data_IF_978140044367
#
_entry.id   IF_978140044367
#
_cell.length_a   1.000
_cell.length_b   1.000
_cell.length_c   1.000
_cell.angle_alpha   90.00
_cell.angle_beta   90.00
_cell.angle_gamma   90.00
#
_symmetry.space_group_name_H-M   'P 1'
#
loop_
_entity.id
_entity.type
_entity.pdbx_description
1 polymer ?
#
# COMPACT_ATOMS: atom_id res chain seq x y z
N UNK A 1 -2.26 0.95 5.24
CA UNK A 1 -1.83 0.43 6.62
C UNK A 1 -2.86 -0.61 6.85
N UNK A 2 -4.37 -0.64 6.30
CA UNK A 2 -5.15 -1.68 6.68
C UNK A 2 -4.41 -3.13 6.97
N UNK A 3 -4.03 -3.18 5.38
CA UNK A 3 -3.04 -4.48 5.11
C UNK A 3 -2.36 -4.95 6.22
N UNK A 4 -1.52 -4.38 6.81
CA UNK A 4 -0.43 -4.26 8.23
C UNK A 4 -1.07 -4.82 9.37
N UNK A 5 -2.29 -3.98 9.68
CA UNK A 5 -3.47 -3.89 10.89
C UNK A 5 -3.94 -5.36 10.94
N UNK A 6 -4.26 -5.71 9.43
CA UNK A 6 -4.71 -7.11 9.71
C UNK A 6 -4.04 -8.23 10.02
N UNK A 7 -2.86 -7.65 9.43
CA UNK A 7 -1.65 -9.28 9.40
C UNK A 7 -1.31 -9.16 11.24
N UNK A 8 -1.65 -7.80 11.57
CA UNK A 8 -1.38 -7.87 13.14
C UNK A 8 -2.19 -8.49 13.78
N UNK A 9 -3.53 -8.39 13.73
CA UNK A 9 -4.99 -8.61 14.52
C UNK A 9 -4.50 -10.35 14.27
N UNK A 10 -4.36 -10.79 12.93
CA UNK A 10 -4.50 -12.28 12.84
C UNK A 10 -3.74 -13.08 13.22
N UNK A 11 -2.20 -11.94 13.70
CA UNK A 11 -1.01 -13.27 14.20
C UNK A 11 -1.41 -13.00 15.96
N UNK A 12 -2.22 -12.03 16.85
CA UNK A 12 -2.44 -11.99 17.56
C UNK A 12 -3.56 -12.94 18.02
N UNK A 13 -4.84 -13.25 17.15
CA UNK A 13 -5.66 -14.06 16.94
C UNK A 13 -4.71 -15.98 17.27
N UNK A 14 -4.11 -16.04 16.27
CA UNK A 14 -2.78 -17.20 16.16
C UNK A 14 -2.97 -17.53 17.33
N UNK A 15 -1.80 -16.31 18.15
CA UNK A 15 -0.86 -16.36 19.04
C UNK A 15 -1.80 -16.96 20.64
N UNK A 16 -2.90 -15.73 20.42
CA UNK A 16 -4.34 -16.10 21.57
C UNK A 16 -4.92 -17.59 21.69
N UNK A 17 -5.11 -18.43 20.70
CA UNK A 17 -5.36 -19.57 19.93
C UNK A 17 -4.43 -20.66 20.66
N UNK A 18 -3.21 -20.41 20.99
CA UNK A 18 -2.32 -21.49 21.40
C UNK A 18 -1.74 -22.51 20.57
N UNK A 19 -2.26 -22.58 19.49
CA UNK A 19 -2.43 -24.02 18.62
C UNK A 19 -1.18 -23.81 17.55
N UNK A 20 -0.37 -22.29 17.20
CA UNK A 20 0.27 -21.39 16.14
C UNK A 20 1.48 -21.20 16.93
N UNK A 21 1.95 -21.41 17.71
CA UNK A 21 3.11 -20.98 18.86
C UNK A 21 2.80 -19.78 19.44
N UNK A 22 3.53 -19.03 19.94
CA UNK A 22 3.40 -17.33 20.73
C UNK A 22 4.39 -16.29 19.58
N UNK A 23 5.31 -16.47 18.90
CA UNK A 23 5.83 -15.27 17.82
C UNK A 23 5.43 -14.46 17.87
N UNK A 24 5.67 -13.45 17.89
CA UNK A 24 4.98 -12.24 17.37
C UNK A 24 5.54 -11.34 16.22
N UNK A 25 5.21 -11.30 14.74
CA UNK A 25 5.53 -10.75 13.86
C UNK A 25 6.29 -9.49 13.99
N UNK A 26 7.50 -9.21 13.50
CA UNK A 26 7.56 -7.75 13.18
C UNK A 26 7.45 -7.24 12.01
N UNK A 27 6.49 -5.82 12.50
CA UNK A 27 5.66 -5.33 10.92
C UNK A 27 6.97 -4.18 10.50
N UNK A 28 7.30 -4.28 8.82
CA UNK A 28 7.87 -3.70 8.20
C UNK A 28 7.16 -2.77 7.16
N UNK A 29 6.54 -2.03 7.23
CA UNK A 29 5.64 -1.52 5.95
C UNK A 29 6.33 -0.05 5.47
N UNK A 30 5.39 0.65 4.59
CA UNK A 30 6.30 1.08 3.59
C UNK A 30 5.65 2.48 2.82
N UNK A 31 6.14 3.35 2.47
CA UNK A 31 5.15 4.35 1.42
C UNK A 31 6.17 4.53 0.25
N UNK A 32 5.26 5.19 -0.53
CA UNK A 32 6.10 5.66 -2.10
C UNK A 32 6.25 7.27 -1.87
N UNK A 33 7.93 7.52 -1.80
CA UNK A 33 7.95 8.86 -1.76
C UNK A 33 7.50 9.30 -3.54
N UNK A 34 7.13 10.85 -3.61
CA UNK A 34 7.14 11.88 -1.95
C UNK A 34 5.87 11.56 -1.64
N UNK A 35 5.13 10.77 -1.55
CA UNK A 35 4.08 10.74 -0.65
C UNK A 35 3.47 10.32 0.41
N UNK A 36 4.30 10.59 1.97
CA UNK A 36 5.07 9.55 2.94
C UNK A 36 4.29 10.07 4.41
N UNK A 37 3.01 10.89 4.34
CA UNK A 37 2.26 11.08 5.17
C UNK A 37 2.35 10.43 6.83
N UNK A 38 2.40 8.82 6.99
CA UNK A 38 2.38 7.96 7.75
C UNK A 38 4.06 8.24 8.00
N UNK A 39 4.74 7.70 6.98
CA UNK A 39 6.31 7.71 7.60
C UNK A 39 6.65 9.11 8.09
N UNK A 40 6.43 10.14 8.19
CA UNK A 40 6.51 11.80 8.53
C UNK A 40 6.03 11.43 9.95
N UNK A 41 5.40 11.47 10.23
CA UNK A 41 3.88 11.21 11.65
C UNK A 41 4.90 9.99 12.25
N UNK A 42 5.42 8.90 11.89
CA UNK A 42 6.35 7.93 12.71
C UNK A 42 7.39 8.21 13.25
N UNK A 43 8.18 9.10 12.27
CA UNK A 43 9.43 9.70 12.15
C UNK A 43 9.29 10.85 13.43
N UNK A 44 8.41 11.07 13.76
CA UNK A 44 7.81 12.40 14.63
C UNK A 44 7.46 11.74 15.66
N UNK A 45 7.68 10.40 16.24
CA UNK A 45 6.93 9.39 16.94
C UNK A 45 6.04 10.08 17.56
N UNK A 46 5.07 10.70 16.19
CA UNK A 46 3.35 10.80 16.59
C UNK A 46 2.53 9.77 16.00
N UNK A 47 1.15 10.29 16.82
CA UNK A 47 0.34 8.84 16.88
C UNK A 47 -0.91 10.03 15.78
N UNK A 48 -0.89 11.19 16.09
CA UNK A 48 -1.25 12.15 14.91
C UNK A 48 -0.62 12.16 14.23
N UNK A 49 -1.46 12.05 12.52
CA UNK A 49 -1.59 12.61 11.49
C UNK A 49 -0.54 13.98 11.82
N UNK A 50 0.67 14.29 10.81
CA UNK A 50 1.36 15.97 10.79
C UNK A 50 0.04 16.53 9.81
N UNK A 51 0.56 17.59 10.11
CA UNK A 51 -0.52 18.73 8.71
C UNK A 51 0.07 18.43 7.82
N UNK A 52 -0.44 18.14 6.65
CA UNK A 52 -0.20 17.88 5.30
C UNK A 52 -1.12 18.88 4.10
N UNK A 53 -0.65 19.90 3.64
CA UNK A 53 -1.14 20.81 3.17
C UNK A 53 -1.79 20.15 1.67
N UNK A 54 -3.07 20.67 1.85
CA UNK A 54 -3.85 19.68 0.18
C UNK A 54 -3.39 19.92 -0.60
N UNK A 55 -2.99 20.84 -1.35
CA UNK A 55 -1.93 20.87 -2.80
C UNK A 55 -1.19 20.03 -2.91
N UNK A 56 0.15 20.10 -2.34
CA UNK A 56 1.25 19.30 -1.97
C UNK A 56 0.51 17.99 -1.75
N UNK A 57 -0.28 17.59 -1.14
CA UNK A 57 -0.87 16.35 -1.03
C UNK A 57 -1.27 15.58 -2.16
N UNK A 58 -1.65 16.47 -3.03
CA UNK A 58 -2.37 16.39 -4.24
C UNK A 58 -1.30 15.78 -5.44
N UNK A 59 -0.24 17.33 -5.40
CA UNK A 59 0.67 16.83 -6.43
C UNK A 59 1.77 15.96 -6.11
N UNK A 60 1.69 15.38 -4.57
CA UNK A 60 2.81 14.28 -3.95
C UNK A 60 2.16 12.95 -4.32
N UNK A 61 0.58 12.78 -4.35
CA UNK A 61 0.10 11.22 -5.07
C UNK A 61 -0.06 11.22 -6.37
N UNK A 62 0.01 12.87 -6.86
CA UNK A 62 0.15 12.18 -9.05
C UNK A 62 1.64 11.89 -9.46
N UNK A 63 2.84 12.03 -8.28
CA UNK A 63 4.03 11.90 -9.00
C UNK A 63 4.44 10.37 -8.38
N UNK A 64 3.72 9.80 -7.24
CA UNK A 64 4.29 8.41 -6.99
C UNK A 64 3.43 7.51 -7.86
N UNK A 65 4.88 6.40 -7.80
CA UNK A 65 4.00 5.00 -9.32
C UNK A 65 2.67 4.24 -8.39
N UNK A 66 2.97 3.80 -7.45
CA UNK A 66 1.69 3.30 -6.57
C UNK A 66 0.91 3.94 -6.19
N UNK A 67 -0.28 4.54 -7.10
CA UNK A 67 -0.94 5.27 -6.89
C UNK A 67 -2.08 4.97 -5.61
N UNK A 68 -2.43 3.27 -5.51
CA UNK A 68 -2.88 3.17 -4.25
C UNK A 68 -2.48 3.11 -3.30
N UNK A 69 -1.52 3.90 -2.74
CA UNK A 69 -0.48 4.28 -1.69
C UNK A 69 -0.74 5.03 -1.17
N UNK A 70 -1.84 6.38 -1.89
CA UNK A 70 -1.93 8.06 -1.94
C UNK A 70 -3.29 7.80 -0.47
N UNK A 71 -3.48 7.09 0.14
CA UNK A 71 -4.82 7.32 1.15
C UNK A 71 -4.21 8.67 1.98
N UNK A 72 -4.78 9.88 1.98
CA UNK A 72 -4.80 11.12 2.47
C UNK A 72 -5.29 10.97 3.96
N UNK A 73 -6.38 9.94 4.34
CA UNK A 73 -7.18 10.02 5.74
C UNK A 73 -6.84 7.89 6.00
N UNK A 74 -5.41 7.96 6.44
CA UNK A 74 -5.59 6.07 6.21
C UNK A 74 -5.89 5.82 8.12
N UNK A 75 -6.04 4.80 8.47
CA UNK A 75 -6.45 4.13 9.92
C UNK A 75 -5.34 3.98 10.69
N UNK A 76 -4.33 5.51 11.11
CA UNK A 76 -2.96 5.59 11.22
C UNK A 76 -2.71 5.74 13.01
N UNK A 77 -3.45 6.90 13.24
CA UNK A 77 -3.54 6.74 14.67
C UNK A 77 -4.64 7.03 15.86
N UNK A 78 -6.02 5.58 14.68
CA UNK A 78 -7.07 5.70 15.78
C UNK A 78 -6.31 4.62 16.82
N UNK A 79 -7.34 3.88 17.86
CA UNK A 79 -7.51 2.76 18.30
C UNK A 79 -7.33 1.53 17.83
N UNK A 80 -5.90 0.87 17.61
CA UNK A 80 -5.74 -0.07 17.17
C UNK A 80 -5.25 -0.05 15.80
N UNK A 81 -4.91 1.38 15.18
CA UNK A 81 -4.82 1.61 13.94
C UNK A 81 -3.10 1.14 13.58
N UNK A 82 -2.69 1.74 12.69
CA UNK A 82 -1.06 1.23 12.04
C UNK A 82 0.26 1.46 13.31
N UNK A 83 -0.34 2.95 13.87
CA UNK A 83 0.52 3.61 15.10
C UNK A 83 0.90 2.36 16.44
N UNK A 84 -0.28 1.72 16.44
CA UNK A 84 -0.15 0.79 17.42
C UNK A 84 0.28 -0.44 17.17
N UNK A 85 -0.64 -1.02 15.94
CA UNK A 85 0.71 -2.11 15.23
C UNK A 85 2.21 -2.15 15.27
N UNK A 86 2.64 -1.17 14.42
CA UNK A 86 4.03 -1.26 14.90
C UNK A 86 4.45 -1.04 15.86
N UNK A 87 4.17 0.22 17.31
CA UNK A 87 4.87 -0.32 18.34
C UNK A 87 4.41 -1.51 19.11
N UNK A 88 3.15 -1.86 18.88
CA UNK A 88 3.14 -3.77 19.74
C UNK A 88 3.96 -4.58 18.79
N UNK A 89 4.52 -4.94 18.01
CA UNK A 89 5.67 -5.06 17.08
C UNK A 89 6.72 -5.22 17.29
N UNK A 90 7.11 -4.30 17.55
CA UNK A 90 8.88 -3.55 17.41
C UNK A 90 8.71 -3.32 15.44
N UNK A 91 7.93 -2.56 15.33
CA UNK A 91 7.61 -2.61 13.83
C UNK A 91 8.58 -1.43 12.84
N UNK A 92 8.66 -1.25 11.92
CA UNK A 92 9.73 -0.16 11.53
C UNK A 92 8.75 0.41 9.66
N UNK A 93 9.00 1.59 9.58
CA UNK A 93 8.94 2.17 8.97
C UNK A 93 9.49 2.71 8.03
N UNK A 94 9.46 2.90 6.28
CA UNK A 94 10.37 2.69 5.56
C UNK A 94 9.76 3.11 3.94
N UNK A 95 10.50 3.59 3.11
CA UNK A 95 10.14 5.03 2.31
C UNK A 95 11.28 4.35 1.00
N UNK A 96 10.59 4.43 -0.15
CA UNK A 96 11.33 3.92 -1.64
C UNK A 96 10.54 4.82 -2.53
N UNK A 97 11.52 5.55 -2.92
CA UNK A 97 11.13 6.48 -4.77
C UNK A 97 10.81 5.47 -5.89
N UNK A 98 9.97 6.32 -6.79
CA UNK A 98 9.57 5.46 -7.81
C UNK A 98 10.62 4.74 -8.42
N UNK A 99 12.20 5.02 -8.45
CA UNK A 99 13.18 4.44 -8.89
C UNK A 99 13.06 3.02 -8.31
N UNK A 100 13.48 3.17 -6.96
CA UNK A 100 13.54 1.76 -6.48
C UNK A 100 12.61 1.59 -6.47
N UNK A 101 11.36 1.09 -6.60
CA UNK A 101 10.02 0.63 -7.06
C UNK A 101 10.42 0.07 -8.40
N UNK A 102 10.74 0.52 -9.04
CA UNK A 102 10.63 0.10 -10.75
C UNK A 102 11.84 -0.83 -10.43
N UNK A 103 13.03 -0.85 -10.13
CA UNK A 103 14.21 -1.38 -10.11
C UNK A 103 14.06 -2.86 -9.51
N UNK A 104 13.00 -2.23 -8.13
CA UNK A 104 12.59 -3.76 -7.07
C UNK A 104 11.52 -5.26 -8.43
N UNK A 105 10.93 -3.97 -9.03
CA UNK A 105 9.70 -4.68 -9.67
C UNK A 105 10.53 -5.69 -11.35
N UNK A 106 11.72 -4.74 -11.83
CA UNK A 106 12.09 -5.86 -12.34
C UNK A 106 12.97 -6.73 -12.05
N UNK A 107 13.46 -6.58 -11.19
CA UNK A 107 14.66 -7.77 -10.30
C UNK A 107 13.60 -8.82 -10.04
N UNK A 108 12.32 -8.55 -9.43
CA UNK A 108 11.68 -9.59 -9.12
C UNK A 108 10.75 -10.29 -10.44
N UNK A 109 10.58 -9.26 -11.38
CA UNK A 109 10.22 -9.84 -12.79
C UNK A 109 11.56 -11.39 -13.47
N UNK A 110 13.16 -11.04 -12.91
CA UNK A 110 13.81 -11.38 -14.00
C UNK A 110 14.13 -12.85 -12.87
N UNK A 111 14.03 -12.98 -11.56
CA UNK A 111 14.05 -13.80 -10.97
C UNK A 111 12.76 -14.92 -10.72
N UNK A 112 11.63 -14.56 -10.80
CA UNK A 112 10.63 -15.04 -10.31
C UNK A 112 9.71 -15.25 -11.66
N UNK A 113 9.90 -14.47 -13.07
CA UNK A 113 9.26 -15.03 -14.06
C UNK A 113 8.19 -13.92 -14.36
N UNK A 114 7.38 -13.44 -12.68
CA UNK A 114 6.22 -12.48 -12.85
C UNK A 114 6.29 -11.01 -12.58
N UNK A 115 5.92 -10.46 -13.46
CA UNK A 115 5.83 -8.93 -13.28
C UNK A 115 5.02 -8.73 -11.86
N UNK A 116 5.02 -7.87 -11.10
CA UNK A 116 4.58 -6.95 -9.48
C UNK A 116 3.80 -5.94 -10.34
N UNK A 117 3.29 -5.27 -9.62
CA UNK A 117 2.19 -3.58 -9.56
C UNK A 117 3.48 -3.08 -8.44
N UNK A 118 2.94 -1.86 -8.73
CA UNK A 118 4.22 -0.46 -7.96
C UNK A 118 3.94 -0.98 -6.80
N UNK A 119 2.49 -0.81 -6.30
CA UNK A 119 2.97 -0.48 -4.36
C UNK A 119 3.64 -2.25 -3.74
N UNK A 120 3.60 -3.49 -4.87
CA UNK A 120 4.27 -4.49 -4.30
C UNK A 120 6.16 -4.57 -4.69
N UNK A 121 6.21 -3.54 -5.97
CA UNK A 121 7.83 -3.07 -6.07
C UNK A 121 7.95 -1.93 -4.69
N UNK A 122 7.05 -1.26 -4.66
CA UNK A 122 7.57 -0.39 -2.76
C UNK A 122 7.90 -1.55 -2.11
N UNK A 123 6.71 -2.44 -1.88
CA UNK A 123 7.40 -3.15 -0.16
C UNK A 123 8.85 -4.31 -0.36
N UNK A 124 8.57 -4.83 -1.86
CA UNK A 124 10.25 -5.33 -2.24
C UNK A 124 11.46 -4.54 -2.21
N UNK A 125 11.16 -3.35 -2.95
CA UNK A 125 12.36 -1.64 -2.42
C UNK A 125 12.50 -1.91 -0.83
N UNK A 126 11.79 -1.74 -0.04
CA UNK A 126 11.91 -1.59 1.02
C UNK A 126 12.25 -3.22 2.30
N UNK A 127 11.90 -4.01 1.68
CA UNK A 127 13.22 -5.32 2.08
C UNK A 127 14.41 -5.14 1.56
N UNK A 128 14.67 -5.29 0.42
CA UNK A 128 15.56 -4.72 -0.20
C UNK A 128 16.70 -3.56 0.83
N UNK A 129 16.34 -2.88 1.15
CA UNK A 129 17.03 -1.73 1.96
C UNK A 129 16.99 -1.91 3.09
N UNK A 130 15.79 -2.69 3.93
CA UNK A 130 16.03 -3.38 5.22
C UNK A 130 17.23 -4.37 5.01
N UNK A 131 17.26 -4.81 4.30
CA UNK A 131 18.48 -6.41 4.30
C UNK A 131 19.99 -5.45 4.48
N UNK A 132 19.93 -4.44 2.99
CA UNK A 132 21.01 -3.79 3.14
C UNK A 132 21.70 -2.99 4.56
N UNK A 133 20.76 -3.01 5.30
CA UNK A 133 20.86 -1.82 6.32
C UNK A 133 20.95 -2.82 7.65
N UNK A 134 21.04 -3.94 7.50
CA UNK A 134 21.36 -5.13 8.59
C UNK A 134 19.88 -5.26 9.71
N UNK A 135 19.07 -4.47 9.52
CA UNK A 135 17.64 -4.74 9.67
C UNK A 135 16.60 -6.24 9.91
N UNK A 136 17.18 -6.97 8.80
CA UNK A 136 16.83 -8.21 9.25
C UNK A 136 17.38 -8.76 8.89
N UNK A 137 18.08 -9.96 10.27
CA UNK A 137 18.08 -11.17 10.34
C UNK A 137 18.36 -12.06 9.38
N UNK A 138 19.71 -12.71 9.37
CA UNK A 138 19.95 -13.15 8.50
C UNK A 138 19.25 -14.88 8.34
N UNK A 139 18.16 -15.57 9.41
CA UNK A 139 17.60 -16.60 9.59
C UNK A 139 16.03 -16.19 9.93
N UNK A 140 16.05 -14.53 9.56
CA UNK A 140 14.97 -14.63 9.53
C UNK A 140 13.51 -14.86 8.74
N UNK A 141 12.46 -15.56 9.36
CA UNK A 141 11.48 -15.79 8.02
C UNK A 141 10.32 -14.54 7.89
N UNK A 142 10.43 -14.26 6.89
CA UNK A 142 10.51 -13.08 5.60
C UNK A 142 9.15 -13.52 5.32
N UNK A 143 8.23 -12.84 5.22
CA UNK A 143 6.90 -12.78 4.49
C UNK A 143 6.36 -11.74 3.87
N UNK A 144 6.73 -11.40 2.67
CA UNK A 144 6.68 -10.52 1.67
C UNK A 144 5.59 -10.62 0.82
N UNK A 145 4.65 -9.41 1.20
CA UNK A 145 3.06 -9.56 0.74
C UNK A 145 2.90 -8.90 -0.46
N UNK A 146 3.07 -9.68 -1.71
CA UNK A 146 3.10 -9.31 -3.13
C UNK A 146 1.28 -9.32 -3.16
N UNK A 147 0.33 -7.81 -3.57
CA UNK A 147 -0.87 -7.58 -3.22
C UNK A 147 -1.39 -7.64 -4.72
N UNK A 148 -0.25 -7.77 -5.67
CA UNK A 148 -0.88 -7.88 -7.01
C UNK A 148 0.53 -7.93 -8.14
N UNK A 149 0.00 -8.48 -9.37
CA UNK A 149 0.91 -8.75 -10.65
C UNK A 149 0.20 -9.26 -11.47
N UNK A 150 1.35 -9.51 -12.66
CA UNK A 150 0.84 -10.92 -13.48
C UNK A 150 -0.41 -9.59 -14.91
N UNK A 151 -0.05 -8.62 -14.88
CA UNK A 151 -0.53 -7.87 -16.07
C UNK A 151 -0.17 -7.50 -17.20
N UNK A 152 0.90 -7.52 -17.22
CA UNK A 152 1.91 -7.48 -18.53
C UNK A 152 1.38 -9.37 -19.03
N UNK A 153 2.26 -9.66 -18.24
CA UNK A 153 1.40 -11.43 -18.87
C UNK A 153 0.34 -11.53 -19.32
N UNK A 154 -0.73 -11.40 -18.28
CA UNK A 154 -1.95 -10.99 -19.06
C UNK A 154 -2.36 -10.27 -19.72
N UNK A 155 -1.86 -9.61 -20.88
CA UNK A 155 -1.96 -8.91 -22.02
C UNK A 155 -1.18 -9.64 -23.27
N UNK A 156 0.00 -10.51 -22.53
CA UNK A 156 0.58 -10.63 -23.67
C UNK A 156 -0.62 -11.65 -24.76
N UNK A 157 0.18 -10.84 -26.56
CA UNK A 157 -0.76 -11.63 -27.16
C UNK A 157 -2.58 -11.44 -27.08
N UNK A 158 -3.13 -10.93 -26.08
CA UNK A 158 -4.55 -9.96 -26.27
C UNK A 158 -4.31 -8.67 -26.75
N UNK A 159 -5.69 -8.26 -27.72
CA UNK A 159 -6.36 -6.88 -27.79
C UNK A 159 -7.01 -6.60 -26.45
N UNK A 160 -7.29 -5.84 -25.71
CA UNK A 160 -7.13 -5.18 -24.53
C UNK A 160 -8.26 -3.88 -25.19
N UNK A 161 -9.49 -3.65 -24.77
CA UNK A 161 -10.30 -2.33 -24.66
C UNK A 161 -10.80 -1.79 -23.14
N UNK A 162 -10.84 -1.06 -22.76
CA UNK A 162 -11.34 -0.39 -21.41
C UNK A 162 -12.83 0.11 -21.73
N UNK A 163 -13.27 -0.68 -20.84
CA UNK A 163 -15.21 -0.06 -20.73
C UNK A 163 -15.07 1.54 -20.37
N UNK A 164 -15.59 2.17 -21.68
CA UNK A 164 -15.72 3.78 -21.01
C UNK A 164 -17.10 3.45 -20.52
N UNK A 165 -17.19 4.55 -19.22
CA UNK A 165 -18.31 5.41 -18.76
C UNK A 165 -19.45 5.79 -19.73
N UNK A 166 -20.50 5.17 -19.46
CA UNK A 166 -21.55 6.15 -20.08
C UNK A 166 -21.47 7.66 -19.75
N UNK A 167 -21.39 7.68 -18.89
CA UNK A 167 -21.66 9.56 -17.73
C UNK A 167 -20.49 9.48 -17.11
N UNK A 168 -20.32 10.60 -17.37
CA UNK A 168 -19.30 11.03 -15.61
C UNK A 168 -19.86 12.33 -15.65
N UNK A 169 -19.98 11.92 -14.17
CA UNK A 169 -21.02 13.48 -12.99
C UNK A 169 -19.60 14.04 -12.51
N UNK A 170 -19.90 15.23 -12.08
CA UNK A 170 -18.97 16.32 -11.36
C UNK A 170 -18.94 15.67 -9.96
N UNK A 171 -18.47 16.43 -9.00
CA UNK A 171 -18.11 15.68 -7.59
C UNK A 171 -19.67 16.04 -7.16
N UNK A 172 -20.30 16.94 -7.10
CA UNK A 172 -21.60 17.28 -6.81
C UNK A 172 -22.76 17.87 -7.68
N UNK A 173 -23.11 16.10 -8.15
CA UNK A 173 -24.23 16.34 -9.34
C UNK A 173 -25.46 16.47 -8.90
N UNK A 174 -26.28 17.77 -9.59
CA UNK A 174 -28.05 17.60 -9.53
C UNK A 174 -28.28 16.03 -9.78
N UNK A 175 -29.54 15.90 -8.54
CA UNK A 175 -29.92 14.25 -8.64
C UNK A 175 -30.83 14.35 -9.60
N UNK A 176 -31.95 15.31 -10.21
CA UNK A 176 -32.72 15.16 -11.30
C UNK A 176 -31.88 14.19 -12.62
N UNK A 177 -30.64 15.04 -12.99
CA UNK A 177 -29.83 15.31 -13.81
C UNK A 177 -29.28 13.58 -13.74
N UNK A 178 -28.77 13.02 -12.51
CA UNK A 178 -27.95 11.90 -12.65
C UNK A 178 -29.31 10.85 -12.83
N UNK A 179 -30.49 10.73 -12.11
CA UNK A 179 -31.65 9.98 -12.70
C UNK A 179 -32.28 10.05 -13.79
N UNK A 180 -32.13 11.26 -14.67
CA UNK A 180 -32.89 11.04 -15.91
C UNK A 180 -31.72 10.49 -16.74
N UNK A 181 -30.56 10.56 -16.78
CA UNK A 181 -29.17 10.03 -17.41
C UNK A 181 -29.20 8.64 -17.40
N UNK A 182 -29.40 8.25 -16.23
CA UNK A 182 -29.25 6.91 -15.76
C UNK A 182 -30.74 5.94 -16.60
N UNK A 183 -31.75 6.79 -15.90
CA UNK A 183 -32.87 6.37 -16.76
C UNK A 183 -32.81 6.06 -17.85
N UNK A 184 -32.25 6.64 -18.92
CA UNK A 184 -32.23 7.24 -20.47
C UNK A 184 -31.02 5.79 -21.20
N UNK A 185 -30.68 5.28 -19.84
CA UNK A 185 -29.37 3.71 -20.72
C UNK A 185 -30.34 2.98 -20.46
N UNK A 186 -32.03 2.93 -19.91
CA UNK A 186 -32.42 1.33 -19.83
C UNK A 186 -33.62 1.69 -20.78
N UNK A 187 -33.77 2.89 -21.55
CA UNK A 187 -34.88 2.95 -22.40
C UNK A 187 -34.34 2.90 -23.43
#
# INVERSE_FOLDING_TARGET
GTGAIAAWEANMRLIEDGRFGSNTMKLMVSQNAPFVPMYDAWQADSRKMLPYEDDKARRDAEIIDAKVLSNRRPPYGITGGLYDALKATGGEFFVSTNAMARKARKLFHELEGVDIYSAAGVALASLINAVAAGKVEKDATVMLNVTGGGEEHFKEGKELWYLRPSHVFPLEPDTDDVVAKVEALFN
#
